data_IF_226086524519
#
_entry.id   IF_226086524519
#
_cell.length_a   1.000
_cell.length_b   1.000
_cell.length_c   1.000
_cell.angle_alpha   90.00
_cell.angle_beta   90.00
_cell.angle_gamma   90.00
#
_symmetry.space_group_name_H-M   'P 1'
#
loop_
_entity.id
_entity.type
_entity.pdbx_description
1 polymer ?
#
# COMPACT_ATOMS: atom_id res chain seq x y z
N UNK A 1 16.10 -12.22 34.10
CA UNK A 1 15.23 -12.46 32.72
C UNK A 1 13.70 -11.38 32.58
N UNK A 2 14.18 -10.73 31.47
CA UNK A 2 13.02 -9.52 31.56
C UNK A 2 12.13 -10.13 30.20
N UNK A 3 11.21 -10.71 30.62
CA UNK A 3 10.31 -10.87 29.71
C UNK A 3 9.75 -9.74 28.89
N UNK A 4 10.36 -9.14 27.78
CA UNK A 4 9.70 -7.78 27.26
C UNK A 4 8.80 -8.57 26.48
N UNK A 5 7.23 -7.75 27.13
CA UNK A 5 6.17 -7.87 26.23
C UNK A 5 6.04 -7.13 24.93
N UNK A 6 5.87 -8.01 24.16
CA UNK A 6 5.76 -7.93 22.63
C UNK A 6 4.31 -6.58 22.39
N UNK A 7 5.18 -5.53 22.19
CA UNK A 7 3.99 -4.38 21.71
C UNK A 7 3.39 -4.75 20.43
N UNK A 8 2.17 -5.11 20.49
CA UNK A 8 1.02 -5.51 19.61
C UNK A 8 0.16 -4.55 18.95
N UNK A 9 0.38 -3.62 17.83
CA UNK A 9 -0.89 -3.16 17.37
C UNK A 9 -1.70 -4.27 16.55
N UNK A 10 -3.05 -3.64 17.00
CA UNK A 10 -4.41 -3.87 16.40
C UNK A 10 -4.94 -3.25 15.67
N UNK A 11 -4.87 -3.65 14.36
CA UNK A 11 -5.98 -2.76 13.42
C UNK A 11 -7.30 -3.54 13.08
N UNK A 12 -8.33 -2.71 13.22
CA UNK A 12 -9.59 -3.39 12.78
C UNK A 12 -10.51 -2.35 11.45
N UNK A 13 -10.88 -2.79 10.55
CA UNK A 13 -11.30 -2.94 8.99
C UNK A 13 -12.44 -3.23 9.09
N UNK A 14 -13.14 -2.49 8.52
CA UNK A 14 -14.54 -2.49 8.14
C UNK A 14 -14.69 -3.41 6.79
N UNK A 15 -14.82 -4.57 6.77
CA UNK A 15 -14.36 -5.07 5.39
C UNK A 15 -15.72 -5.58 4.64
N UNK A 16 -16.99 -4.83 5.11
CA UNK A 16 -18.32 -5.14 4.58
C UNK A 16 -18.48 -4.96 2.94
N UNK A 17 -18.13 -3.83 2.70
CA UNK A 17 -18.04 -3.32 1.28
C UNK A 17 -16.59 -4.07 0.29
N UNK A 18 -15.93 -4.97 1.15
CA UNK A 18 -14.61 -5.46 0.23
C UNK A 18 -15.12 -6.83 -0.41
N UNK A 19 -15.21 -7.36 -1.53
CA UNK A 19 -14.46 -8.60 -1.87
C UNK A 19 -13.51 -9.08 -0.74
N UNK A 20 -13.77 -10.22 -0.85
CA UNK A 20 -12.83 -11.84 -0.54
C UNK A 20 -11.09 -11.16 -0.56
N UNK A 21 -11.41 -11.40 -2.08
CA UNK A 21 -9.98 -10.69 -2.79
C UNK A 21 -9.10 -9.84 -2.39
N UNK A 22 -9.93 -8.60 -2.13
CA UNK A 22 -9.51 -7.00 -1.36
C UNK A 22 -8.84 -7.35 -0.40
N UNK A 23 -9.83 -7.94 0.81
CA UNK A 23 -9.32 -8.33 2.18
C UNK A 23 -8.14 -9.14 2.16
N UNK A 24 -8.05 -10.15 1.65
CA UNK A 24 -6.60 -10.45 1.28
C UNK A 24 -5.77 -9.73 0.63
N UNK A 25 -5.46 -9.01 -0.02
CA UNK A 25 -4.39 -7.91 -0.70
C UNK A 25 -4.33 -7.43 0.03
N UNK A 26 -5.26 -6.53 0.94
CA UNK A 26 -5.03 -5.59 2.18
C UNK A 26 -3.98 -6.17 3.51
N UNK A 27 -4.37 -7.88 3.60
CA UNK A 27 -3.42 -8.43 4.80
C UNK A 27 -2.10 -8.93 3.78
N UNK A 28 -2.13 -8.89 3.05
CA UNK A 28 -0.51 -9.07 2.31
C UNK A 28 -0.06 -8.13 2.11
N UNK A 29 -0.88 -6.90 1.63
CA UNK A 29 0.21 -5.38 1.78
C UNK A 29 0.65 -5.29 3.07
N UNK A 30 -0.46 -5.27 4.25
CA UNK A 30 0.46 -5.33 5.69
C UNK A 30 1.48 -6.32 5.55
N UNK A 31 1.47 -7.66 6.03
CA UNK A 31 2.62 -8.15 6.11
C UNK A 31 3.83 -8.11 5.39
N UNK A 32 3.63 -7.73 4.32
CA UNK A 32 4.96 -7.08 3.22
C UNK A 32 5.50 -5.81 4.10
N UNK A 33 4.30 -4.95 4.09
CA UNK A 33 4.82 -3.61 5.02
C UNK A 33 5.59 -3.69 6.24
N UNK A 34 5.25 -5.09 7.48
CA UNK A 34 5.89 -5.21 8.33
C UNK A 34 7.09 -5.74 7.83
N UNK A 35 7.40 -6.75 6.87
CA UNK A 35 8.74 -7.39 6.60
C UNK A 35 9.65 -6.43 6.18
N UNK A 36 9.26 -5.61 5.28
CA UNK A 36 9.87 -3.90 4.58
C UNK A 36 10.81 -3.43 6.30
N UNK A 37 9.83 -3.09 7.20
CA UNK A 37 9.99 -1.95 8.82
C UNK A 37 11.37 -2.92 9.33
N UNK A 38 11.31 -4.72 8.94
CA UNK A 38 12.26 -5.39 10.06
C UNK A 38 13.39 -6.18 8.88
N UNK A 39 13.52 -6.08 7.89
CA UNK A 39 14.30 -7.13 7.14
C UNK A 39 15.90 -6.14 7.52
N UNK A 40 16.66 -7.02 7.36
CA UNK A 40 17.84 -6.39 7.74
C UNK A 40 19.04 -6.85 6.37
N UNK A 41 17.81 -7.32 5.23
CA UNK A 41 18.71 -8.26 3.93
C UNK A 41 18.46 -6.99 2.81
N UNK A 42 19.35 -6.24 2.34
CA UNK A 42 19.46 -5.40 1.15
C UNK A 42 18.51 -5.72 0.18
N UNK A 43 18.75 -7.17 -0.23
CA UNK A 43 17.71 -7.18 -1.50
C UNK A 43 16.21 -7.44 -1.45
N UNK A 44 16.10 -8.06 -0.07
CA UNK A 44 14.91 -8.23 0.38
C UNK A 44 13.87 -7.04 0.41
N UNK A 45 14.75 -6.02 0.92
CA UNK A 45 14.30 -4.47 1.30
C UNK A 45 14.00 -3.93 0.10
N UNK A 46 14.73 -4.09 -1.09
CA UNK A 46 14.21 -3.56 -1.95
C UNK A 46 13.18 -4.59 -2.69
N UNK A 47 13.37 -5.09 -3.03
CA UNK A 47 12.41 -6.29 -4.13
C UNK A 47 10.69 -6.20 -3.00
N UNK A 48 10.72 -6.13 -1.64
CA UNK A 48 9.25 -6.13 -0.56
C UNK A 48 8.91 -4.83 -1.21
N UNK A 49 9.90 -3.83 -1.05
CA UNK A 49 9.16 -2.56 -1.19
C UNK A 49 8.77 -2.49 -2.64
N UNK A 50 9.64 -2.83 -3.98
CA UNK A 50 8.82 -3.04 -4.97
C UNK A 50 7.40 -2.98 -5.20
N UNK A 51 7.67 -4.35 -4.72
CA UNK A 51 6.38 -5.09 -4.64
C UNK A 51 4.97 -4.51 -4.13
N UNK A 52 5.49 -3.90 -2.72
CA UNK A 52 4.70 -3.32 -2.04
C UNK A 52 3.63 -1.89 -2.83
N UNK A 53 4.16 -1.72 -3.69
CA UNK A 53 4.24 -0.40 -4.61
C UNK A 53 3.39 -1.28 -6.05
N UNK A 54 3.38 -2.26 -6.36
CA UNK A 54 3.16 -2.71 -7.45
C UNK A 54 1.68 -3.54 -6.60
N UNK A 55 1.72 -3.86 -5.88
CA UNK A 55 0.34 -4.41 -4.95
C UNK A 55 -0.65 -3.11 -4.68
N UNK A 56 -0.21 -1.93 -4.06
CA UNK A 56 -0.76 -0.83 -3.93
C UNK A 56 -1.47 -0.27 -5.10
N UNK A 57 -0.82 -0.33 -6.19
CA UNK A 57 -1.44 -0.05 -7.73
C UNK A 57 -2.69 -1.22 -7.99
N UNK A 58 -2.22 -2.15 -8.03
CA UNK A 58 -3.37 -3.25 -8.07
C UNK A 58 -4.61 -3.44 -7.32
N UNK A 59 -4.28 -2.99 -5.98
CA UNK A 59 -5.58 -2.05 -5.03
C UNK A 59 -6.17 -1.07 -5.50
N UNK A 60 -5.78 -0.40 -6.42
CA UNK A 60 -6.24 1.19 -6.87
C UNK A 60 -7.77 0.22 -7.87
N UNK A 61 -6.86 0.11 -8.66
CA UNK A 61 -7.13 -0.51 -9.51
C UNK A 61 -8.40 -1.94 -9.58
N UNK A 62 -8.69 -2.29 -8.41
CA UNK A 62 -9.23 -3.26 -7.75
C UNK A 62 -10.46 -2.57 -7.44
N UNK A 63 -10.47 -1.47 -6.75
CA UNK A 63 -11.44 -0.41 -5.99
C UNK A 63 -12.72 -0.37 -6.43
N UNK A 64 -13.56 0.10 -5.66
CA UNK A 64 -14.99 0.30 -5.56
C UNK A 64 -15.44 0.94 -6.61
N UNK A 65 -14.65 2.38 -6.62
CA UNK A 65 -14.97 3.63 -7.86
C UNK A 65 -14.65 3.25 -9.32
N UNK A 66 -13.43 1.77 -9.56
CA UNK A 66 -13.41 1.38 -10.65
C UNK A 66 -14.77 0.63 -11.11
N UNK A 67 -14.84 -0.22 -10.85
CA UNK A 67 -16.16 -1.27 -10.89
C UNK A 67 -17.62 -0.01 -11.08
N UNK A 68 -17.62 1.09 -10.02
CA UNK A 68 -18.58 1.92 -10.57
C UNK A 68 -18.44 2.72 -11.58
N UNK A 69 -17.51 2.69 -12.01
CA UNK A 69 -16.79 3.58 -13.08
C UNK A 69 -16.74 3.24 -14.64
N UNK A 70 -17.10 1.47 -14.28
CA UNK A 70 -16.51 0.74 -15.26
C UNK A 70 -16.82 1.09 -17.25
N UNK A 71 -18.11 1.53 -17.10
CA UNK A 71 -18.89 2.07 -18.04
C UNK A 71 -18.27 3.34 -18.64
N UNK A 72 -17.69 4.07 -18.19
CA UNK A 72 -17.03 5.14 -18.28
C UNK A 72 -15.94 4.93 -19.47
N UNK A 73 -15.46 5.52 -20.56
CA UNK A 73 -14.42 5.45 -21.89
C UNK A 73 -12.92 6.47 -21.46
N UNK A 74 -12.85 6.57 -19.70
CA UNK A 74 -12.04 7.58 -18.90
C UNK A 74 -11.24 6.28 -18.38
N UNK A 75 -9.77 5.57 -18.62
CA UNK A 75 -9.32 5.17 -17.78
C UNK A 75 -8.79 5.45 -15.85
N UNK A 76 -9.66 5.62 -15.56
CA UNK A 76 -9.42 6.40 -14.04
C UNK A 76 -8.41 5.76 -13.06
N UNK A 77 -8.35 4.50 -13.45
CA UNK A 77 -7.33 3.75 -12.62
C UNK A 77 -6.01 3.97 -13.16
N UNK A 78 -5.58 3.98 -14.25
CA UNK A 78 -4.24 4.44 -14.93
C UNK A 78 -4.02 5.83 -15.03
N UNK A 79 -5.05 7.06 -15.04
CA UNK A 79 -4.97 8.05 -14.20
C UNK A 79 -4.51 7.99 -12.75
N UNK A 80 -5.46 7.61 -12.61
CA UNK A 80 -5.00 7.64 -10.37
C UNK A 80 -3.78 7.21 -10.38
N UNK A 81 -3.09 6.34 -10.99
CA UNK A 81 -1.70 5.84 -10.81
C UNK A 81 -0.61 6.48 -11.02
N UNK A 82 -0.64 7.04 -12.40
CA UNK A 82 -0.07 8.11 -13.26
C UNK A 82 0.78 9.13 -12.19
N UNK A 83 -0.89 9.99 -11.91
CA UNK A 83 -1.17 11.26 -11.10
C UNK A 83 0.11 10.87 -9.28
N UNK A 84 -0.52 9.89 -8.84
CA UNK A 84 0.31 9.21 -7.67
C UNK A 84 1.73 9.00 -8.09
N UNK A 85 2.31 8.53 -9.24
CA UNK A 85 3.71 8.29 -9.64
C UNK A 85 4.14 9.93 -9.75
N UNK A 86 3.53 10.46 -10.68
CA UNK A 86 4.36 12.10 -10.76
C UNK A 86 4.55 12.89 -9.03
N UNK A 87 3.60 12.66 -8.46
CA UNK A 87 3.34 13.28 -6.78
C UNK A 87 4.71 12.49 -6.33
N UNK A 88 4.48 11.43 -6.00
CA UNK A 88 5.87 10.71 -5.74
C UNK A 88 7.36 11.00 -5.95
N UNK A 89 6.93 11.03 -7.58
CA UNK A 89 8.67 11.69 -8.20
C UNK A 89 8.63 12.83 -7.68
N UNK A 90 7.65 13.92 -7.69
CA UNK A 90 8.62 15.44 -7.47
C UNK A 90 8.61 15.48 -5.80
N UNK A 91 8.25 14.65 -4.99
CA UNK A 91 8.46 14.62 -3.42
C UNK A 91 9.70 13.70 -3.24
N UNK A 92 10.93 12.97 -4.35
CA UNK A 92 11.31 12.50 -4.19
C UNK A 92 12.72 13.36 -4.71
N UNK A 93 12.00 14.18 -5.79
CA UNK A 93 13.10 15.31 -6.51
C UNK A 93 13.25 16.14 -5.39
N UNK A 94 12.39 17.34 -4.64
CA UNK A 94 12.38 17.89 -4.07
C UNK A 94 13.10 17.63 -2.32
N UNK A 95 13.28 16.30 -2.12
CA UNK A 95 13.86 15.65 -0.79
C UNK A 95 13.13 16.41 0.44
N UNK A 96 11.73 16.59 0.10
CA UNK A 96 10.75 16.86 1.19
C UNK A 96 10.56 15.69 1.71
N UNK A 97 11.48 15.15 3.30
CA UNK A 97 10.70 14.03 4.06
C UNK A 97 9.80 14.90 4.24
N UNK A 98 8.57 13.91 3.85
CA UNK A 98 6.92 14.10 4.33
C UNK A 98 7.08 13.19 5.47
N UNK A 99 7.56 14.10 6.70
CA UNK A 99 6.67 13.47 7.89
C UNK A 99 5.38 13.41 8.46
N UNK A 100 4.68 12.08 8.04
CA UNK A 100 3.73 12.19 8.65
C UNK A 100 3.64 11.71 10.20
N UNK A 101 3.26 12.22 10.97
CA UNK A 101 2.99 11.92 12.96
C UNK A 101 1.34 12.08 13.02
N UNK A 102 1.20 10.62 13.74
CA UNK A 102 -0.74 10.60 13.54
C UNK A 102 -0.66 10.72 15.30
#
# INVERSE_FOLDING_TARGET
MVTTKKEKTHFEIDTTAMSPAQVRQLRTLTNLLSHIMTTDEESEYFDSAAEAMRMCASIIKQAHFIDVMKDSKIPYAEQAIEFSVDILQEHMTNSKVVTYDN
#
